data_IF_794847919377
#
_entry.id   IF_794847919377
#
_cell.length_a   1.000
_cell.length_b   1.000
_cell.length_c   1.000
_cell.angle_alpha   90.00
_cell.angle_beta   90.00
_cell.angle_gamma   90.00
#
_symmetry.space_group_name_H-M   'P 1'
#
loop_
_entity.id
_entity.type
_entity.pdbx_description
1 polymer ?
#
# COMPACT_ATOMS: atom_id res chain seq x y z
N UNK A 1 -13.76 -10.40 -20.34
CA UNK A 1 -12.63 -9.67 -19.94
C UNK A 1 -12.76 -9.27 -18.14
N UNK A 2 -11.85 -10.46 -17.47
CA UNK A 2 -12.68 -10.55 -15.94
C UNK A 2 -12.58 -10.08 -14.84
N UNK A 3 -13.19 -9.55 -13.74
CA UNK A 3 -13.05 -8.72 -12.73
C UNK A 3 -12.05 -9.11 -12.60
N UNK A 4 -11.32 -10.29 -12.13
CA UNK A 4 -9.78 -10.58 -11.87
C UNK A 4 -8.49 -9.72 -12.87
N UNK A 5 -9.00 -9.80 -14.34
CA UNK A 5 -7.90 -9.55 -15.25
C UNK A 5 -8.06 -7.60 -14.59
N UNK A 6 -9.33 -7.09 -14.51
CA UNK A 6 -9.49 -5.51 -14.08
C UNK A 6 -8.68 -5.35 -12.48
N UNK A 7 -8.58 -6.55 -11.72
CA UNK A 7 -7.57 -5.95 -10.64
C UNK A 7 -6.09 -6.12 -10.86
N UNK A 8 -5.63 -7.21 -11.05
CA UNK A 8 -4.72 -7.23 -11.41
C UNK A 8 -4.32 -6.19 -12.59
N UNK A 9 -4.55 -5.67 -13.42
CA UNK A 9 -3.74 -4.11 -14.59
C UNK A 9 -4.21 -3.34 -13.52
N UNK A 10 -4.76 -2.66 -12.57
CA UNK A 10 -4.52 -1.88 -11.74
C UNK A 10 -3.47 -1.93 -10.47
N UNK A 11 -3.61 -2.99 -9.79
CA UNK A 11 -2.03 -3.15 -9.20
C UNK A 11 -0.99 -3.31 -10.10
N UNK A 12 -1.05 -4.07 -11.30
CA UNK A 12 0.00 -3.79 -11.58
C UNK A 12 0.64 -2.73 -12.46
N UNK A 13 -0.53 -1.34 -12.85
CA UNK A 13 -0.02 0.39 -12.69
C UNK A 13 0.20 0.71 -11.46
N UNK A 14 -0.72 0.76 -10.42
CA UNK A 14 0.45 1.14 -9.33
C UNK A 14 1.21 0.81 -8.85
N UNK A 15 2.33 -0.79 -9.09
CA UNK A 15 3.28 -1.15 -9.04
C UNK A 15 4.26 -0.62 -10.18
N UNK A 16 3.72 -0.24 -11.17
CA UNK A 16 4.66 0.39 -12.19
C UNK A 16 4.58 1.57 -12.25
N UNK A 17 3.91 2.74 -11.76
CA UNK A 17 4.36 3.76 -11.35
C UNK A 17 4.85 4.41 -9.98
N UNK A 18 4.73 3.58 -9.55
CA UNK A 18 5.66 3.74 -8.00
C UNK A 18 7.12 3.38 -8.50
N UNK A 19 7.61 2.01 -9.09
CA UNK A 19 8.65 1.82 -9.47
C UNK A 19 9.37 2.78 -10.56
N UNK A 20 8.44 3.61 -11.38
CA UNK A 20 9.54 4.34 -12.48
C UNK A 20 9.22 5.85 -11.06
N UNK A 21 8.86 6.17 -10.47
CA UNK A 21 9.08 6.91 -9.26
C UNK A 21 10.36 6.52 -8.65
N UNK A 22 10.48 5.79 -8.35
CA UNK A 22 11.41 5.25 -7.52
C UNK A 22 13.17 5.37 -8.56
N UNK A 23 12.78 4.45 -9.53
CA UNK A 23 13.66 4.72 -10.52
C UNK A 23 14.37 6.21 -10.97
N UNK A 24 13.20 7.25 -11.43
CA UNK A 24 13.31 8.25 -11.30
C UNK A 24 14.22 9.25 -10.38
N UNK A 25 13.63 8.66 -9.84
CA UNK A 25 14.36 9.58 -8.19
C UNK A 25 15.59 9.27 -8.42
N UNK A 26 16.11 7.78 -8.16
CA UNK A 26 17.69 7.29 -8.24
C UNK A 26 18.25 7.52 -9.27
N UNK A 27 18.39 8.10 -10.57
CA UNK A 27 18.97 8.63 -11.80
C UNK A 27 18.84 10.27 -11.39
N UNK A 28 18.75 10.82 -10.79
CA UNK A 28 18.39 12.12 -10.43
C UNK A 28 19.43 12.53 -9.43
N UNK A 29 19.93 13.27 -9.33
CA UNK A 29 21.29 14.22 -8.60
C UNK A 29 20.53 15.49 -7.51
N UNK A 30 19.57 16.34 -8.37
CA UNK A 30 19.17 17.54 -8.33
C UNK A 30 17.67 17.45 -8.67
N UNK A 31 16.64 17.68 -7.97
CA UNK A 31 15.49 17.47 -7.57
C UNK A 31 14.92 18.83 -8.33
N UNK A 32 14.41 19.05 -9.23
CA UNK A 32 14.04 20.61 -10.44
C UNK A 32 12.57 20.45 -10.05
N UNK A 33 11.72 21.51 -10.10
CA UNK A 33 10.41 20.95 -9.71
C UNK A 33 9.48 20.53 -10.94
N UNK A 34 10.15 20.38 -12.18
CA UNK A 34 9.26 19.53 -13.25
C UNK A 34 9.01 18.50 -13.16
N UNK A 35 10.48 17.80 -12.27
CA UNK A 35 10.53 16.52 -11.75
C UNK A 35 9.93 16.27 -10.43
N UNK A 36 9.47 16.88 -10.01
CA UNK A 36 8.32 17.21 -8.82
C UNK A 36 6.66 17.00 -9.20
N UNK A 37 6.53 18.04 -9.84
CA UNK A 37 5.30 17.66 -11.12
C UNK A 37 5.11 15.97 -11.50
N UNK A 38 6.12 16.15 -11.93
CA UNK A 38 5.68 14.47 -12.70
C UNK A 38 6.05 13.18 -11.77
N UNK A 39 6.81 13.37 -10.82
CA UNK A 39 6.35 12.69 -9.73
C UNK A 39 5.21 12.97 -9.02
N UNK A 40 4.89 13.90 -8.51
CA UNK A 40 3.45 14.08 -8.22
C UNK A 40 2.12 13.44 -9.45
N UNK A 41 2.10 13.68 -10.62
CA UNK A 41 1.00 13.12 -11.00
C UNK A 41 1.01 11.27 -11.31
N UNK A 42 2.30 10.83 -11.40
CA UNK A 42 1.94 9.78 -11.07
C UNK A 42 1.94 8.81 -10.19
N UNK A 43 2.17 9.40 -8.78
CA UNK A 43 1.60 9.42 -7.35
C UNK A 43 0.29 9.63 -7.11
N UNK A 44 -0.35 10.46 -7.90
CA UNK A 44 -1.87 10.73 -7.89
C UNK A 44 -2.66 9.63 -8.97
N UNK A 45 -1.85 9.03 -10.04
CA UNK A 45 -2.59 8.00 -10.67
C UNK A 45 -2.57 6.49 -9.73
N UNK A 46 -2.05 6.47 -9.02
CA UNK A 46 -1.91 5.33 -8.08
C UNK A 46 -3.65 5.24 -7.17
N UNK A 47 -3.51 4.17 -6.51
CA UNK A 47 -4.87 4.65 -5.42
C UNK A 47 -4.40 4.42 -3.73
N UNK A 48 -3.29 5.01 -3.87
CA UNK A 48 -2.14 5.72 -2.69
C UNK A 48 -3.03 6.77 -1.93
N UNK A 49 -3.68 7.78 -2.42
CA UNK A 49 -4.50 8.52 -2.29
C UNK A 49 -3.80 10.13 -2.23
N UNK A 50 -4.42 10.96 -2.41
CA UNK A 50 -3.52 12.87 -2.25
C UNK A 50 -3.38 12.89 -1.37
N UNK A 51 -3.33 12.56 0.02
CA UNK A 51 -2.51 13.02 1.45
C UNK A 51 -1.39 11.85 1.31
N UNK A 52 -1.11 10.52 0.96
CA UNK A 52 0.32 10.10 0.75
C UNK A 52 0.98 10.56 -0.35
N UNK A 53 0.65 11.07 -1.45
CA UNK A 53 0.85 11.50 -2.47
C UNK A 53 1.82 12.69 -2.17
N UNK A 54 1.31 13.73 -1.06
CA UNK A 54 1.55 15.20 -1.28
C UNK A 54 2.61 14.63 0.37
N UNK A 55 2.47 14.00 1.56
CA UNK A 55 3.60 13.78 2.09
C UNK A 55 4.57 13.34 1.94
N UNK A 56 4.65 12.76 0.32
CA UNK A 56 5.88 12.30 -0.21
C UNK A 56 6.63 13.24 -0.75
N UNK A 57 5.77 14.29 -1.72
CA UNK A 57 6.24 15.48 -2.36
C UNK A 57 6.87 16.34 -1.43
N UNK A 58 6.56 16.49 0.16
CA UNK A 58 6.82 17.22 1.09
C UNK A 58 8.14 16.93 1.29
N UNK A 59 7.97 15.57 1.90
CA UNK A 59 9.40 15.02 1.85
C UNK A 59 10.74 15.35 1.09
N UNK A 60 10.29 14.79 -0.56
CA UNK A 60 11.45 15.17 -1.46
C UNK A 60 12.20 16.10 -1.02
N UNK A 61 11.32 17.24 -1.45
CA UNK A 61 11.88 18.79 -0.68
C UNK A 61 12.13 18.90 -0.07
N UNK A 62 12.39 18.46 0.91
CA UNK A 62 13.06 18.74 2.51
C UNK A 62 13.90 17.88 2.39
N UNK A 63 14.84 17.05 1.95
CA UNK A 63 15.84 15.84 1.99
C UNK A 63 16.69 16.86 1.11
N UNK A 64 18.10 16.61 1.67
CA UNK A 64 19.46 16.83 0.77
C UNK A 64 20.11 15.85 0.52
N UNK A 65 19.75 14.91 -0.24
CA UNK A 65 20.74 13.54 -0.45
C UNK A 65 21.00 13.36 -1.91
N UNK A 66 22.10 12.74 -2.47
CA UNK A 66 22.35 11.95 -3.51
C UNK A 66 21.67 10.89 -4.51
N UNK A 67 20.85 10.45 -3.68
CA UNK A 67 20.11 9.11 -3.41
C UNK A 67 18.67 9.36 -2.96
N UNK A 68 18.22 10.22 -3.78
CA UNK A 68 16.56 10.10 -3.39
C UNK A 68 15.43 9.09 -3.19
N UNK A 69 15.82 8.16 -3.83
CA UNK A 69 15.21 6.65 -4.57
C UNK A 69 15.41 5.89 -3.38
N UNK A 70 16.30 5.68 -2.41
CA UNK A 70 16.91 5.34 -1.09
C UNK A 70 15.97 5.58 -0.29
N UNK A 71 16.60 7.10 -0.07
CA UNK A 71 15.91 8.19 0.54
C UNK A 71 14.33 8.03 0.83
N UNK A 72 13.71 7.76 -0.41
CA UNK A 72 11.87 7.56 -0.43
C UNK A 72 11.89 6.18 0.02
N UNK A 73 12.49 5.50 0.00
CA UNK A 73 12.30 3.85 0.13
C UNK A 73 12.41 3.84 1.60
N UNK A 74 13.28 4.74 2.38
CA UNK A 74 13.30 4.42 3.84
C UNK A 74 12.34 5.55 4.68
N UNK A 75 11.73 6.35 4.25
CA UNK A 75 11.00 6.52 4.41
C UNK A 75 9.40 6.19 4.55
N UNK A 76 9.29 5.26 3.55
CA UNK A 76 7.84 4.60 3.51
C UNK A 76 8.50 3.37 4.05
N UNK A 77 9.46 3.06 4.17
CA UNK A 77 9.73 1.48 4.93
C UNK A 77 9.05 1.93 6.28
N UNK A 78 9.40 3.23 7.00
CA UNK A 78 9.49 3.78 8.42
C UNK A 78 7.99 4.10 8.82
N UNK A 79 7.37 4.23 7.71
CA UNK A 79 6.08 4.29 8.16
C UNK A 79 4.75 3.60 7.93
N UNK A 80 5.58 2.49 7.51
CA UNK A 80 5.42 0.95 8.11
C UNK A 80 5.41 0.35 9.23
N UNK A 81 6.72 0.59 9.29
CA UNK A 81 7.21 -0.29 10.72
C UNK A 81 6.74 0.31 11.94
N UNK A 82 6.08 1.63 11.48
CA UNK A 82 6.00 2.23 12.88
C UNK A 82 4.36 1.97 13.08
N UNK A 83 4.10 1.60 12.10
CA UNK A 83 2.68 0.82 12.28
C UNK A 83 1.95 0.36 13.76
N UNK A 84 1.12 0.27 14.11
CA UNK A 84 1.18 -0.28 15.30
C UNK A 84 0.09 -1.47 14.91
N UNK A 85 0.68 -2.57 14.43
CA UNK A 85 0.06 -4.13 14.23
C UNK A 85 -0.57 -4.69 15.25
N UNK A 86 -0.13 -4.27 16.75
CA UNK A 86 -0.63 -4.92 17.76
C UNK A 86 -2.47 -4.07 17.87
N UNK A 87 -2.61 -3.36 17.25
CA UNK A 87 -4.38 -2.47 17.32
C UNK A 87 -4.86 -3.28 17.00
N UNK A 88 -4.60 -4.15 15.25
CA UNK A 88 -5.38 -5.06 14.59
C UNK A 88 -6.01 -5.89 15.23
N UNK A 89 -5.52 -6.83 15.86
CA UNK A 89 -5.74 -7.74 16.75
C UNK A 89 -6.95 -7.73 18.60
N UNK A 90 -8.07 -6.86 18.16
CA UNK A 90 -8.54 -6.87 18.85
C UNK A 90 -9.71 -8.57 18.75
N UNK A 91 -10.58 -8.31 19.60
CA UNK A 91 -11.67 -9.31 20.28
C UNK A 91 -12.32 -9.39 18.92
N UNK A 92 -12.66 -8.78 18.10
CA UNK A 92 -13.57 -9.30 17.50
C UNK A 92 -13.15 -8.52 16.30
N UNK A 93 -12.76 -8.76 15.10
CA UNK A 93 -12.19 -9.00 13.49
C UNK A 93 -13.42 -8.64 12.57
N UNK A 94 -13.84 -7.53 12.01
CA UNK A 94 -14.84 -8.05 10.72
C UNK A 94 -13.91 -7.25 9.50
N UNK A 95 -14.29 -8.63 8.61
CA UNK A 95 -13.56 -8.46 7.39
C UNK A 95 -14.43 -8.20 6.53
N UNK A 96 -14.54 -7.19 5.53
CA UNK A 96 -15.01 -6.91 4.54
C UNK A 96 -14.66 -6.84 2.86
N UNK A 97 -15.33 -6.53 2.03
CA UNK A 97 -14.98 -6.26 0.77
C UNK A 97 -15.84 -7.39 -0.04
N UNK A 98 -16.00 -6.73 -1.46
CA UNK A 98 -16.62 -7.21 -2.88
C UNK A 98 -16.35 -8.72 -2.72
N UNK A 99 -17.61 -9.31 -3.65
CA UNK A 99 -17.82 -10.62 -3.93
C UNK A 99 -16.27 -11.23 -4.87
N UNK A 100 -16.39 -12.00 -4.43
CA UNK A 100 -14.82 -12.61 -5.35
C UNK A 100 -13.00 -11.78 -4.22
N UNK A 101 -13.61 -11.24 -3.71
CA UNK A 101 -11.70 -10.27 -3.15
C UNK A 101 -11.59 -11.74 -2.09
N UNK A 102 -11.38 -12.62 -1.64
CA UNK A 102 -10.53 -13.61 -1.02
C UNK A 102 -11.02 -13.35 0.18
N UNK A 103 -12.54 -12.97 0.80
CA UNK A 103 -12.52 -12.64 2.02
C UNK A 103 -11.99 -13.95 3.02
N UNK A 104 -12.98 -14.80 2.64
CA UNK A 104 -12.95 -16.78 3.46
C UNK A 104 -11.81 -16.89 3.39
N UNK A 105 -11.41 -16.56 1.90
CA UNK A 105 -9.71 -17.23 2.39
C UNK A 105 -8.84 -16.85 3.62
N UNK A 106 -9.04 -15.42 3.57
CA UNK A 106 -8.12 -14.47 4.01
C UNK A 106 -8.56 -14.48 5.73
N UNK A 107 -9.49 -14.65 5.80
CA UNK A 107 -10.05 -15.00 7.29
C UNK A 107 -9.44 -16.43 7.38
N UNK A 108 -9.95 -17.63 6.67
CA UNK A 108 -9.36 -18.58 7.07
C UNK A 108 -7.73 -19.12 7.23
N UNK A 109 -6.64 -18.03 6.93
CA UNK A 109 -5.32 -18.15 7.05
C UNK A 109 -5.36 -17.32 8.06
N UNK A 110 -5.84 -16.40 8.29
CA UNK A 110 -5.60 -15.56 9.17
C UNK A 110 -5.68 -16.23 10.58
N UNK A 111 -7.07 -16.91 11.03
CA UNK A 111 -7.34 -17.90 11.67
C UNK A 111 -6.80 -18.85 11.98
N UNK A 112 -6.28 -19.38 11.20
CA UNK A 112 -4.89 -20.35 11.04
C UNK A 112 -3.52 -20.02 11.85
N UNK A 113 -3.34 -18.81 11.62
CA UNK A 113 -2.13 -18.49 12.31
C UNK A 113 -2.23 -17.73 13.69
N UNK A 114 -3.85 -17.27 13.85
CA UNK A 114 -3.80 -16.90 15.12
C UNK A 114 -4.18 -17.80 16.09
N UNK A 115 -4.18 -18.94 15.53
CA UNK A 115 -5.20 -20.36 16.52
C UNK A 115 -4.07 -20.79 17.28
N UNK A 116 -2.75 -20.54 17.07
CA UNK A 116 -1.80 -21.22 17.85
C UNK A 116 -2.06 -20.90 19.64
N UNK A 117 -2.28 -19.62 19.46
CA UNK A 117 -2.44 -19.08 20.94
C UNK A 117 -3.83 -18.47 21.63
N UNK A 118 -4.50 -19.04 20.75
CA UNK A 118 -6.19 -18.03 20.61
C UNK A 118 -6.83 -18.81 20.42
N UNK A 119 -8.46 -19.11 21.35
CA UNK A 119 -9.62 -19.68 20.71
C UNK A 119 -10.19 -18.82 19.95
N UNK A 120 -10.37 -19.30 18.57
CA UNK A 120 -11.00 -18.40 17.76
C UNK A 120 -12.20 -18.95 16.87
N UNK A 121 -13.06 -17.96 17.17
CA UNK A 121 -14.93 -18.28 16.89
C UNK A 121 -14.61 -17.81 15.42
N UNK A 122 -14.87 -18.53 13.98
CA UNK A 122 -15.71 -17.75 12.49
C UNK A 122 -17.08 -17.74 12.42
N UNK A 123 -17.35 -16.61 12.26
CA UNK A 123 -18.48 -16.34 12.05
C UNK A 123 -18.86 -15.65 10.36
N UNK A 124 -19.54 -16.29 9.89
CA UNK A 124 -19.82 -16.43 8.37
C UNK A 124 -21.89 -15.24 8.69
N UNK A 125 -20.79 -14.18 8.13
CA UNK A 125 -22.72 -13.14 8.03
C UNK A 125 -22.74 -12.74 6.21
N UNK A 126 -21.88 -13.61 5.39
CA UNK A 126 -22.13 -13.61 4.08
C UNK A 126 -24.04 -14.33 3.72
N UNK A 127 -24.96 -13.76 3.94
CA UNK A 127 -25.96 -14.43 3.30
C UNK A 127 -26.06 -14.64 1.86
N UNK A 128 -25.30 -14.20 1.31
CA UNK A 128 -25.46 -14.00 -0.64
C UNK A 128 -24.48 -15.15 -1.09
N UNK A 129 -24.10 -16.25 -0.09
CA UNK A 129 -23.54 -17.75 -0.25
C UNK A 129 -23.88 -18.81 0.26
#
# INVERSE_FOLDING_TARGET
MGLVESVFNKLSNTRKNVIQVLEKLSRTSKIEDEVLLEIESRLLQTDMGSELAEDIISYIKTIKTEDYGSALFDYLLNRFENFDTERILKKVVLVVGVNGAGKTTSIAKLANHLNVDNDILLVAADTFR
#
